data_IF_350343455188
#
_entry.id   IF_350343455188
#
_cell.length_a   1.000
_cell.length_b   1.000
_cell.length_c   1.000
_cell.angle_alpha   90.00
_cell.angle_beta   90.00
_cell.angle_gamma   90.00
#
_symmetry.space_group_name_H-M   'P 1'
#
loop_
_entity.id
_entity.type
_entity.pdbx_description
1 polymer ?
#
# COMPACT_ATOMS: atom_id res chain seq x y z
N UNK A 1 16.54 -6.00 -2.08
CA UNK A 1 16.68 -5.30 -0.85
C UNK A 1 15.51 -5.61 -0.20
N UNK A 2 15.15 -6.19 1.26
CA UNK A 2 14.43 -5.94 1.79
C UNK A 2 14.10 -4.78 3.04
N UNK A 3 13.09 -4.64 2.61
CA UNK A 3 12.79 -3.22 3.98
C UNK A 3 12.38 -3.84 5.44
N UNK A 4 12.46 -2.76 6.65
CA UNK A 4 11.92 -2.68 7.75
C UNK A 4 10.48 -2.12 7.13
N UNK A 5 9.94 -2.36 8.24
CA UNK A 5 8.49 -1.81 8.82
C UNK A 5 8.66 0.25 8.87
N UNK A 6 10.23 0.22 9.58
CA UNK A 6 10.87 1.72 9.65
C UNK A 6 11.37 2.37 8.00
N UNK A 7 11.39 1.69 7.41
CA UNK A 7 12.36 1.77 6.14
C UNK A 7 10.73 1.87 5.33
N UNK A 8 9.44 1.48 5.37
CA UNK A 8 8.53 1.27 5.10
C UNK A 8 8.24 2.89 5.34
N UNK A 9 8.09 3.04 6.08
CA UNK A 9 7.81 4.90 6.74
C UNK A 9 8.65 5.85 6.33
N UNK A 10 9.66 5.43 6.23
CA UNK A 10 10.44 6.41 5.71
C UNK A 10 10.33 6.59 4.15
N UNK A 11 10.40 5.26 3.87
CA UNK A 11 9.50 5.30 1.84
C UNK A 11 8.58 6.00 1.86
N UNK A 12 7.21 5.79 2.65
CA UNK A 12 5.86 6.63 2.18
C UNK A 12 6.50 8.02 2.35
N UNK A 13 7.09 8.77 3.44
CA UNK A 13 7.74 9.55 3.60
C UNK A 13 7.83 10.19 2.55
N UNK A 14 9.06 9.77 1.98
CA UNK A 14 10.07 10.34 0.71
C UNK A 14 8.79 9.85 -0.72
N UNK A 15 7.93 9.49 -0.70
CA UNK A 15 6.45 8.86 -1.60
C UNK A 15 5.68 10.24 -1.48
N UNK A 16 5.29 10.40 -0.65
CA UNK A 16 4.61 11.61 -0.30
C UNK A 16 5.22 13.15 -0.63
N UNK A 17 6.17 13.35 -0.57
CA UNK A 17 7.42 14.19 -0.27
C UNK A 17 7.57 14.68 -1.68
N UNK A 18 7.41 13.46 -2.22
CA UNK A 18 7.55 13.54 -4.32
C UNK A 18 6.78 14.27 -4.75
N UNK A 19 5.41 13.41 -4.38
CA UNK A 19 4.28 13.97 -4.57
C UNK A 19 3.79 15.44 -4.62
N UNK A 20 4.97 15.90 -3.78
CA UNK A 20 4.47 17.13 -3.27
C UNK A 20 3.83 17.55 -2.18
N UNK A 21 3.47 16.83 -1.25
CA UNK A 21 2.15 16.55 0.21
C UNK A 21 3.31 17.77 1.45
N UNK A 22 2.72 17.99 1.61
CA UNK A 22 3.19 18.87 2.94
C UNK A 22 3.80 17.96 4.14
N UNK A 23 4.66 18.57 4.95
CA UNK A 23 5.01 17.33 5.81
C UNK A 23 5.28 18.56 7.25
N UNK A 24 5.28 17.68 8.39
CA UNK A 24 5.85 18.61 9.82
C UNK A 24 6.66 18.37 10.10
N UNK A 25 7.87 18.65 10.63
CA UNK A 25 8.77 18.78 10.93
C UNK A 25 9.56 17.79 12.12
N UNK A 26 8.98 16.80 12.19
CA UNK A 26 9.31 15.58 12.74
C UNK A 26 9.30 14.46 11.64
N UNK A 27 8.31 14.50 10.24
CA UNK A 27 8.46 13.67 9.03
C UNK A 27 9.69 14.37 8.41
N UNK A 28 9.85 15.72 8.23
CA UNK A 28 10.83 16.35 7.91
C UNK A 28 12.31 15.53 8.56
N UNK A 29 12.59 15.34 9.61
CA UNK A 29 13.67 14.95 10.45
C UNK A 29 13.90 13.01 9.97
N UNK A 30 12.91 12.20 9.95
CA UNK A 30 12.94 11.36 9.75
C UNK A 30 13.30 11.24 8.25
N UNK A 31 13.08 11.76 7.11
CA UNK A 31 13.29 11.52 5.68
C UNK A 31 14.48 12.25 5.70
N UNK A 32 15.43 13.08 6.68
CA UNK A 32 16.70 13.89 6.30
C UNK A 32 17.57 12.70 6.53
N UNK A 33 17.14 12.07 7.72
CA UNK A 33 17.74 10.84 8.82
C UNK A 33 17.80 9.45 7.79
N UNK A 34 17.01 9.36 7.10
CA UNK A 34 16.83 8.13 5.95
C UNK A 34 18.04 7.90 5.15
N UNK A 35 18.63 6.73 5.05
CA UNK A 35 19.35 6.47 4.19
C UNK A 35 18.74 5.81 2.80
N UNK A 36 17.10 5.86 2.91
CA UNK A 36 16.46 5.44 1.25
C UNK A 36 16.77 6.69 0.72
N UNK A 37 16.98 7.57 0.88
CA UNK A 37 16.85 8.99 0.14
C UNK A 37 18.25 9.02 -1.02
N UNK A 38 19.09 8.28 -1.05
CA UNK A 38 20.07 7.83 -1.74
C UNK A 38 19.62 7.03 -3.26
N UNK A 39 18.22 6.67 -3.02
CA UNK A 39 17.66 6.20 -4.16
C UNK A 39 16.35 7.11 -4.63
N UNK A 40 16.47 7.26 -6.17
CA UNK A 40 15.22 7.55 -6.85
C UNK A 40 13.84 7.26 -6.30
N UNK A 41 12.70 7.36 -5.96
CA UNK A 41 11.39 7.67 -5.69
C UNK A 41 10.98 5.79 -6.50
N UNK A 42 11.64 6.13 -7.76
CA UNK A 42 11.15 5.32 -8.91
C UNK A 42 11.90 3.57 -8.58
N UNK A 43 12.99 3.96 -8.14
CA UNK A 43 14.17 2.85 -7.70
C UNK A 43 13.67 1.83 -6.66
N UNK A 44 12.99 3.08 -5.65
CA UNK A 44 12.48 2.23 -4.08
C UNK A 44 11.09 1.61 -3.97
N UNK A 45 10.17 2.04 -5.24
CA UNK A 45 9.32 1.68 -6.05
C UNK A 45 9.00 0.61 -6.45
N UNK A 46 10.44 0.13 -6.99
CA UNK A 46 10.63 -1.22 -7.61
C UNK A 46 10.97 -2.10 -6.77
N UNK A 47 12.10 -1.32 -5.26
CA UNK A 47 12.63 -2.48 -4.46
C UNK A 47 11.01 -2.90 -4.00
N UNK A 48 10.90 -2.28 -3.89
CA UNK A 48 8.74 -2.84 -2.72
C UNK A 48 8.20 -3.84 -3.67
N UNK A 49 8.05 -3.10 -5.04
CA UNK A 49 7.69 -3.91 -5.64
C UNK A 49 8.07 -5.52 -5.80
N UNK A 50 9.26 -5.34 -6.53
CA UNK A 50 10.37 -7.25 -6.58
C UNK A 50 9.84 -7.49 -5.19
N UNK A 51 9.92 -7.17 -4.01
CA UNK A 51 10.08 -7.36 -2.73
C UNK A 51 8.53 -8.74 -2.20
N UNK A 52 7.75 -7.53 -2.72
CA UNK A 52 6.33 -8.23 -2.63
C UNK A 52 6.28 -9.49 -3.76
N UNK A 53 6.46 -9.24 -4.66
CA UNK A 53 6.11 -10.33 -6.19
C UNK A 53 7.20 -11.45 -5.53
N UNK A 54 8.34 -11.41 -4.95
CA UNK A 54 9.47 -11.95 -4.42
C UNK A 54 8.89 -13.02 -3.21
N UNK A 55 7.70 -12.90 -2.53
CA UNK A 55 7.61 -12.87 -1.35
C UNK A 55 8.88 -12.96 -0.45
N UNK A 56 9.43 -12.10 -0.16
CA UNK A 56 10.18 -11.76 0.52
C UNK A 56 9.73 -11.21 1.91
N UNK A 57 8.52 -10.54 1.72
CA UNK A 57 7.79 -10.35 2.98
C UNK A 57 6.81 -11.31 3.58
N UNK A 58 6.93 -11.96 4.46
CA UNK A 58 6.81 -13.44 4.79
C UNK A 58 5.13 -13.47 6.01
N UNK A 59 5.02 -12.59 6.65
CA UNK A 59 3.93 -12.06 7.98
C UNK A 59 2.84 -10.95 6.73
N UNK A 60 1.84 -10.67 7.26
CA UNK A 60 0.75 -9.68 7.25
C UNK A 60 1.48 -8.74 7.49
N UNK A 61 2.27 -8.24 8.42
CA UNK A 61 2.25 -7.01 8.62
C UNK A 61 3.53 -6.24 8.12
N UNK A 62 4.19 -7.15 7.53
CA UNK A 62 5.57 -7.02 6.19
C UNK A 62 4.48 -6.03 4.95
N UNK A 63 3.82 -7.01 5.27
CA UNK A 63 2.77 -7.18 3.25
C UNK A 63 2.07 -5.82 3.41
N UNK A 64 1.49 -5.51 4.45
CA UNK A 64 0.46 -4.09 4.92
C UNK A 64 1.27 -2.96 4.92
N UNK A 65 2.30 -2.61 5.49
CA UNK A 65 3.50 -2.16 5.26
C UNK A 65 3.91 -1.72 4.00
N UNK A 66 3.95 -2.70 2.56
CA UNK A 66 4.15 -2.52 1.47
C UNK A 66 3.05 -2.22 0.46
N UNK A 67 2.05 -2.27 0.85
CA UNK A 67 1.06 -1.70 0.27
C UNK A 67 0.67 -0.69 0.69
N UNK A 68 0.60 -0.10 1.73
CA UNK A 68 0.54 1.28 2.68
C UNK A 68 1.52 2.35 1.77
N UNK A 69 3.01 1.84 1.71
CA UNK A 69 4.01 2.48 1.73
C UNK A 69 3.17 2.68 -0.05
N UNK A 70 3.31 1.68 -0.81
CA UNK A 70 3.38 2.14 -2.35
C UNK A 70 1.82 2.96 -2.43
N UNK A 71 0.90 2.69 -1.73
CA UNK A 71 -0.31 3.81 -2.13
C UNK A 71 0.15 5.07 -2.10
N UNK A 72 0.98 5.62 -1.13
CA UNK A 72 1.54 7.38 -1.13
C UNK A 72 1.85 7.47 -2.44
N UNK A 73 2.38 6.39 -3.61
CA UNK A 73 3.31 7.06 -4.13
C UNK A 73 1.70 8.02 -5.77
N UNK A 74 0.72 7.45 -5.30
CA UNK A 74 -0.18 7.56 -6.07
C UNK A 74 -0.02 7.04 -8.02
N UNK A 75 0.72 6.03 -7.87
CA UNK A 75 1.21 5.51 -9.50
C UNK A 75 0.06 4.52 -9.72
N UNK A 76 -0.54 5.35 -10.41
CA UNK A 76 -1.57 4.66 -11.28
C UNK A 76 -1.25 2.88 -12.27
N UNK A 77 -0.39 3.28 -12.05
CA UNK A 77 0.64 1.58 -13.27
C UNK A 77 0.53 0.86 -12.24
N UNK A 78 0.03 0.74 -10.79
CA UNK A 78 0.32 -0.36 -10.12
C UNK A 78 -0.82 -0.47 -9.90
N UNK A 79 -1.99 0.20 -10.27
CA UNK A 79 -3.68 -0.60 -10.50
C UNK A 79 -3.73 -2.39 -10.50
N UNK A 80 -2.93 -2.57 -11.23
CA UNK A 80 -2.77 -4.02 -11.54
C UNK A 80 -1.99 -4.79 -11.00
N UNK A 81 -0.37 -4.30 -9.99
CA UNK A 81 -0.54 -5.08 -9.11
C UNK A 81 -1.19 -5.44 -7.97
N UNK A 82 -1.67 -4.09 -7.81
CA UNK A 82 -2.35 -4.01 -6.24
C UNK A 82 -4.10 -5.00 -6.76
N UNK A 83 -4.43 -5.24 -7.96
CA UNK A 83 -5.44 -6.44 -8.14
C UNK A 83 -4.84 -7.68 -7.86
N UNK A 84 -3.28 -7.72 -8.11
CA UNK A 84 -2.88 -9.17 -7.88
C UNK A 84 -2.93 -9.49 -6.75
N UNK A 85 -2.05 -8.87 -5.98
CA UNK A 85 -2.10 -9.00 -4.84
C UNK A 85 -3.57 -8.73 -4.04
N UNK A 86 -4.29 -8.27 -4.53
CA UNK A 86 -5.53 -8.17 -3.76
C UNK A 86 -6.25 -9.99 -3.83
N UNK A 87 -6.24 -10.23 -4.73
CA UNK A 87 -6.64 -11.47 -5.26
C UNK A 87 -6.15 -13.06 -4.20
N UNK A 88 -4.31 -12.24 -4.25
CA UNK A 88 -4.01 -13.10 -3.60
C UNK A 88 -4.04 -12.82 -1.57
N UNK A 89 -4.53 -11.81 -1.37
CA UNK A 89 -4.40 -11.53 0.11
C UNK A 89 -5.88 -12.09 0.79
N UNK A 90 -6.77 -12.57 -0.37
CA UNK A 90 -8.38 -12.81 -0.20
C UNK A 90 -8.63 -14.46 -0.11
N UNK A 91 -7.53 -14.70 -0.98
CA UNK A 91 -7.58 -16.57 -0.86
C UNK A 91 -6.67 -17.02 0.77
N UNK A 92 -5.32 -16.08 0.89
CA UNK A 92 -5.29 -16.40 1.94
C UNK A 92 -5.65 -15.98 3.17
N UNK A 93 -7.21 -15.39 3.12
CA UNK A 93 -7.77 -14.65 4.37
C UNK A 93 -7.50 -13.81 5.29
N UNK A 94 -6.39 -13.04 4.82
CA UNK A 94 -5.43 -12.09 5.14
C UNK A 94 -6.49 -10.96 5.26
N UNK A 95 -7.22 -10.60 6.85
CA UNK A 95 -8.00 -9.61 7.01
C UNK A 95 -7.61 -7.85 6.84
N UNK A 96 -6.26 -7.47 7.37
CA UNK A 96 -5.83 -6.79 6.98
C UNK A 96 -5.37 -6.08 5.96
N UNK A 97 -4.91 -7.42 5.33
CA UNK A 97 -4.24 -6.99 3.86
C UNK A 97 -4.88 -6.52 2.90
N UNK A 98 -5.73 -7.22 2.93
CA UNK A 98 -6.79 -6.86 1.39
C UNK A 98 -7.63 -5.79 2.10
N UNK A 99 -7.89 -5.46 2.95
CA UNK A 99 -8.45 -3.97 3.67
C UNK A 99 -7.27 -2.80 3.12
N UNK A 100 -6.17 -2.87 3.43
CA UNK A 100 -5.39 -1.92 3.07
C UNK A 100 -5.21 -2.01 1.51
N UNK A 101 -5.21 -3.09 0.98
CA UNK A 101 -5.11 -2.95 -0.69
C UNK A 101 -6.09 -2.06 -1.41
N UNK A 102 -7.39 -2.62 -0.59
CA UNK A 102 -8.91 -1.93 -0.93
C UNK A 102 -8.75 -0.11 -1.27
N UNK A 103 -7.90 0.15 0.22
CA UNK A 103 -7.91 1.77 0.42
C UNK A 103 -6.35 2.40 -0.66
N UNK A 104 -6.01 1.50 -0.67
CA UNK A 104 -4.95 1.87 -2.06
C UNK A 104 -5.31 1.96 -3.59
N UNK A 105 -6.35 1.13 -3.67
CA UNK A 105 -7.03 1.18 -4.55
C UNK A 105 -7.82 2.46 -4.90
N UNK A 106 -8.77 2.78 -3.87
CA UNK A 106 -9.85 3.78 -3.85
C UNK A 106 -8.74 5.01 -3.54
N UNK A 107 -7.50 5.15 -3.36
CA UNK A 107 -6.73 6.05 -3.59
C UNK A 107 -6.48 6.85 -4.65
N UNK A 108 -6.19 5.97 -5.99
CA UNK A 108 -5.63 5.79 -6.85
C UNK A 108 -7.31 6.00 -8.05
N UNK A 109 -8.51 6.54 -7.22
CA UNK A 109 -9.70 6.90 -8.00
C UNK A 109 -10.47 5.11 -8.35
N UNK A 110 -10.25 4.12 -7.86
CA UNK A 110 -11.03 2.88 -8.33
C UNK A 110 -12.19 2.73 -7.60
N UNK A 111 -13.19 2.70 -7.82
CA UNK A 111 -13.77 2.14 -7.40
C UNK A 111 -13.81 0.71 -5.97
N UNK A 112 -13.13 0.76 -5.77
CA UNK A 112 -13.09 -0.48 -5.20
C UNK A 112 -13.60 -0.71 -3.52
N UNK A 113 -14.71 0.31 -3.02
CA UNK A 113 -15.45 0.55 -2.20
C UNK A 113 -16.72 0.33 -2.82
N UNK A 114 -17.83 -0.45 -2.21
CA UNK A 114 -19.44 -0.41 -2.80
C UNK A 114 -19.66 1.23 -2.42
N UNK A 115 -20.35 2.00 -3.32
CA UNK A 115 -20.88 3.31 -2.78
C UNK A 115 -22.04 3.45 -1.90
N UNK A 116 -22.63 2.35 -2.06
CA UNK A 116 -23.90 1.75 -0.61
C UNK A 116 -23.44 2.04 0.31
N UNK A 117 -21.90 2.09 1.08
CA UNK A 117 -22.00 1.54 2.45
C UNK A 117 -21.83 2.68 2.96
N UNK A 118 -21.73 2.04 4.18
CA UNK A 118 -21.93 3.68 5.49
C UNK A 118 -21.07 4.08 6.43
N UNK A 119 -19.89 3.00 6.01
CA UNK A 119 -18.65 3.17 6.93
C UNK A 119 -17.40 2.27 6.14
N UNK A 120 -16.11 2.39 6.51
CA UNK A 120 -14.66 1.89 5.79
C UNK A 120 -13.73 1.64 6.81
N UNK A 121 -14.40 0.92 7.78
CA UNK A 121 -13.78 0.41 9.10
C UNK A 121 -12.87 -0.77 8.48
N UNK A 122 -11.37 -1.14 9.20
CA UNK A 122 -10.66 -2.26 8.94
C UNK A 122 -11.40 -3.36 9.34
N UNK A 123 -12.16 -3.64 10.70
CA UNK A 123 -13.57 -4.20 11.68
C UNK A 123 -14.52 -4.66 10.56
N UNK A 124 -14.69 -4.03 9.87
CA UNK A 124 -15.87 -4.60 8.70
C UNK A 124 -15.42 -5.55 7.35
N UNK A 125 -15.21 -6.49 8.20
CA UNK A 125 -14.51 -7.58 6.97
C UNK A 125 -15.25 -8.72 6.43
N UNK A 126 -16.36 -8.58 6.67
CA UNK A 126 -17.25 -9.06 5.53
C UNK A 126 -18.12 -8.29 4.89
N UNK A 127 -17.88 -7.13 4.95
CA UNK A 127 -18.10 -6.10 3.80
C UNK A 127 -16.77 -5.50 3.05
N UNK A 128 -15.60 -5.61 3.52
CA UNK A 128 -14.35 -5.59 2.81
C UNK A 128 -14.14 -6.48 2.20
N UNK A 129 -14.18 -8.18 2.39
CA UNK A 129 -14.39 -9.18 1.63
C UNK A 129 -15.20 -8.88 0.35
N UNK A 130 -16.53 -8.77 0.72
CA UNK A 130 -17.33 -8.41 -0.46
C UNK A 130 -17.42 -7.36 -1.61
N UNK A 131 -16.81 -6.44 -1.06
CA UNK A 131 -16.45 -4.94 -2.16
C UNK A 131 -15.00 -5.82 -2.40
N UNK A 132 -13.95 -6.60 -2.00
CA UNK A 132 -12.60 -7.03 -2.76
C UNK A 132 -13.23 -8.10 -4.41
N UNK A 133 -14.25 -8.68 -3.89
CA UNK A 133 -14.77 -9.72 -4.86
C UNK A 133 -15.33 -8.98 -5.71
N UNK A 134 -15.84 -8.11 -5.74
CA UNK A 134 -17.17 -7.21 -6.28
C UNK A 134 -16.21 -6.83 -7.22
N UNK A 135 -15.23 -5.83 -6.43
CA UNK A 135 -13.71 -4.98 -7.31
C UNK A 135 -13.05 -6.20 -8.51
N UNK A 136 -12.61 -7.27 -8.23
CA UNK A 136 -12.29 -7.83 -8.89
C UNK A 136 -12.70 -8.69 -10.04
N UNK A 137 -13.91 -8.90 -10.09
CA UNK A 137 -14.71 -9.42 -10.69
C UNK A 137 -15.91 -8.74 -11.75
N UNK A 138 -14.89 -7.22 -12.29
CA UNK A 138 -15.28 -6.34 -12.71
C UNK A 138 -14.16 -6.23 -13.75
#
# INVERSE_FOLDING_TARGET
MKLTNEQFTEAAFIFEKANGNPHSVYEKKIIAASELTKFKPTELEQIIVDGLNSGIYKNEDERVSGYWTLSKIGNRNLISDFKEWLRTELENENGIAFFQLLIALDRLEEPAFNEKRTGQGADETELNIRDAKQYLNK
#
